data_IF_468967509911
#
_entry.id   IF_468967509911
#
_cell.length_a   1.000
_cell.length_b   1.000
_cell.length_c   1.000
_cell.angle_alpha   90.00
_cell.angle_beta   90.00
_cell.angle_gamma   90.00
#
_symmetry.space_group_name_H-M   'P 1'
#
loop_
_entity.id
_entity.type
_entity.pdbx_description
1 polymer ?
#
# COMPACT_ATOMS: atom_id res chain seq x y z
N UNK A 1 -22.35 11.88 -1.05
CA UNK A 1 -22.28 10.57 -0.82
C UNK A 1 -23.56 10.39 0.34
N UNK A 2 -24.02 9.16 -0.22
CA UNK A 2 -25.23 8.52 0.39
C UNK A 2 -24.79 7.50 1.34
N UNK A 3 -25.12 7.09 2.56
CA UNK A 3 -25.16 6.10 3.26
C UNK A 3 -25.86 4.61 3.03
N UNK A 4 -25.61 3.58 2.86
CA UNK A 4 -26.38 2.66 2.66
C UNK A 4 -26.06 1.24 3.59
N UNK A 5 -27.20 0.92 4.18
CA UNK A 5 -27.40 0.13 5.18
C UNK A 5 -27.36 -1.33 4.30
N UNK A 6 -26.26 -2.07 4.39
CA UNK A 6 -26.16 -3.73 4.08
C UNK A 6 -26.92 -4.21 4.94
N UNK A 7 -26.90 -5.67 4.20
CA UNK A 7 -28.25 -6.82 5.29
C UNK A 7 -27.49 -7.19 6.03
N UNK A 8 -26.03 -6.94 6.02
CA UNK A 8 -24.93 -7.76 7.23
C UNK A 8 -24.70 -6.28 8.25
N UNK A 9 -25.56 -5.73 8.58
CA UNK A 9 -25.62 -4.30 9.63
C UNK A 9 -24.64 -3.33 9.07
N UNK A 10 -23.65 -3.28 8.62
CA UNK A 10 -22.34 -2.39 8.09
C UNK A 10 -23.30 -1.20 6.95
N UNK A 11 -22.76 -0.02 7.91
CA UNK A 11 -23.32 0.86 6.82
C UNK A 11 -22.23 1.75 6.11
N UNK A 12 -22.32 1.53 4.39
CA UNK A 12 -21.22 1.56 3.92
C UNK A 12 -21.51 3.15 3.03
N UNK A 13 -20.57 3.58 2.91
CA UNK A 13 -20.54 5.28 1.88
C UNK A 13 -20.72 4.78 0.49
N UNK A 14 -21.89 5.55 0.03
CA UNK A 14 -21.72 5.24 -1.72
C UNK A 14 -21.80 6.73 -2.26
N UNK A 15 -21.10 6.80 -2.96
CA UNK A 15 -20.96 8.21 -3.88
C UNK A 15 -21.93 7.73 -4.96
N UNK A 16 -23.31 8.60 -5.18
CA UNK A 16 -23.72 8.41 -6.46
C UNK A 16 -23.51 9.66 -7.12
N UNK A 17 -23.44 9.01 -8.37
CA UNK A 17 -23.41 10.46 -9.53
C UNK A 17 -23.95 9.97 -11.03
N UNK A 18 -24.56 10.93 -11.54
CA UNK A 18 -25.12 10.61 -13.47
C UNK A 18 -24.35 10.91 -14.10
N UNK A 19 -24.75 10.13 -15.26
CA UNK A 19 -23.91 10.21 -16.51
C UNK A 19 -25.04 9.63 -17.55
N UNK A 20 -25.07 10.58 -18.32
CA UNK A 20 -25.94 10.71 -19.95
C UNK A 20 -27.61 10.29 -19.08
N UNK A 21 -27.90 10.93 -17.88
CA UNK A 21 -29.05 10.47 -17.87
C UNK A 21 -29.43 8.98 -16.58
N UNK A 22 -28.10 8.63 -16.26
CA UNK A 22 -28.36 7.77 -15.53
C UNK A 22 -27.77 7.51 -14.30
N UNK A 23 -28.09 7.25 -13.30
CA UNK A 23 -27.78 7.41 -11.83
C UNK A 23 -26.64 6.01 -11.97
N UNK A 24 -25.35 5.75 -11.03
CA UNK A 24 -24.28 5.14 -10.96
C UNK A 24 -24.00 5.16 -9.26
N UNK A 25 -23.87 4.17 -8.69
CA UNK A 25 -23.35 4.30 -7.54
C UNK A 25 -22.13 3.64 -7.50
N UNK A 26 -21.01 3.68 -6.58
CA UNK A 26 -19.37 3.40 -6.45
C UNK A 26 -19.35 3.45 -5.03
N UNK A 27 -18.71 2.12 -4.73
CA UNK A 27 -18.37 2.18 -2.84
C UNK A 27 -17.27 3.28 -3.20
N UNK A 28 -17.82 4.28 -1.79
CA UNK A 28 -16.55 5.25 -1.32
C UNK A 28 -15.91 4.82 -0.37
N UNK A 29 -15.85 3.64 0.15
CA UNK A 29 -15.22 3.34 1.28
C UNK A 29 -13.82 3.68 1.43
N UNK A 30 -13.41 4.55 2.54
CA UNK A 30 -11.92 4.53 2.71
C UNK A 30 -11.56 4.36 3.97
N UNK A 31 -10.74 3.77 4.60
CA UNK A 31 -9.86 3.28 5.73
C UNK A 31 -9.39 4.34 6.86
N UNK A 32 -9.47 5.21 6.44
CA UNK A 32 -8.81 6.34 7.10
C UNK A 32 -9.71 7.66 7.29
N UNK A 33 -10.92 7.39 6.33
CA UNK A 33 -11.92 8.90 5.95
C UNK A 33 -13.33 8.19 6.59
N UNK A 34 -13.76 9.07 7.71
CA UNK A 34 -15.80 8.89 7.75
C UNK A 34 -15.93 9.87 6.74
N UNK A 35 -17.20 9.41 6.05
CA UNK A 35 -18.42 10.06 5.38
C UNK A 35 -19.20 10.96 5.81
N UNK A 36 -19.98 12.05 5.69
CA UNK A 36 -21.16 12.04 6.29
C UNK A 36 -22.43 12.35 5.33
N UNK A 37 -23.18 12.02 5.49
CA UNK A 37 -24.56 11.98 4.44
C UNK A 37 -25.12 13.50 3.61
N UNK A 38 -24.93 13.32 2.43
CA UNK A 38 -24.53 14.17 1.63
C UNK A 38 -23.04 15.11 1.51
N UNK A 39 -21.91 15.11 1.66
CA UNK A 39 -20.54 15.11 1.83
C UNK A 39 -20.54 15.13 -0.04
N UNK A 40 -19.97 15.75 -0.46
CA UNK A 40 -19.69 15.82 -1.91
C UNK A 40 -18.47 15.32 -2.24
N UNK A 41 -17.96 14.62 -2.61
CA UNK A 41 -16.44 14.02 -3.57
C UNK A 41 -16.66 14.23 -5.05
N UNK A 42 -14.83 13.93 -5.10
CA UNK A 42 -14.63 13.74 -6.53
C UNK A 42 -14.63 12.40 -6.96
N UNK A 43 -15.75 11.70 -8.14
CA UNK A 43 -15.40 10.48 -8.34
C UNK A 43 -14.77 11.14 -9.68
N UNK A 44 -14.08 9.52 -10.49
CA UNK A 44 -13.08 9.22 -11.25
C UNK A 44 -14.22 8.38 -12.09
N UNK A 45 -14.43 8.41 -12.99
CA UNK A 45 -15.37 7.58 -13.83
C UNK A 45 -14.81 7.66 -15.45
N UNK A 46 -14.21 5.99 -16.34
CA UNK A 46 -14.03 6.14 -17.76
C UNK A 46 -15.45 6.24 -18.34
N UNK A 47 -15.77 6.89 -19.02
CA UNK A 47 -16.59 7.64 -20.39
C UNK A 47 -17.23 5.95 -21.15
N UNK A 48 -16.02 5.29 -21.35
CA UNK A 48 -16.35 3.80 -22.00
C UNK A 48 -16.88 2.91 -20.87
N UNK A 49 -16.64 2.62 -19.57
CA UNK A 49 -17.53 1.99 -18.72
C UNK A 49 -17.54 2.96 -16.98
N UNK A 50 -18.97 3.68 -17.23
CA UNK A 50 -18.93 4.40 -16.21
C UNK A 50 -19.21 3.21 -14.48
N UNK A 51 -19.40 1.94 -14.66
CA UNK A 51 -19.68 1.15 -13.59
C UNK A 51 -18.22 0.58 -13.01
N UNK A 52 -17.02 0.98 -13.65
CA UNK A 52 -15.82 0.93 -12.89
C UNK A 52 -15.07 2.65 -12.02
N UNK A 53 -16.17 3.19 -12.08
CA UNK A 53 -15.60 4.34 -11.06
C UNK A 53 -15.39 4.35 -10.13
N UNK A 54 -14.12 5.24 -9.41
CA UNK A 54 -13.32 5.37 -8.06
C UNK A 54 -13.40 6.29 -7.61
N UNK A 55 -13.75 6.59 -6.07
CA UNK A 55 -13.86 7.78 -5.76
C UNK A 55 -12.58 8.74 -5.93
N UNK A 56 -12.40 9.53 -5.96
CA UNK A 56 -10.07 10.47 -5.77
C UNK A 56 -10.09 9.91 -4.34
N UNK A 57 -8.70 9.59 -4.06
CA UNK A 57 -8.60 9.62 -3.02
C UNK A 57 -6.97 10.18 -3.10
N UNK A 58 -6.42 11.01 -2.45
CA UNK A 58 -5.06 12.50 -2.05
C UNK A 58 -4.55 11.20 -2.08
N UNK A 59 -3.95 10.00 -1.44
CA UNK A 59 -3.68 8.53 -1.23
C UNK A 59 -3.53 7.44 -1.66
N UNK A 60 -5.00 7.47 -2.34
CA UNK A 60 -5.51 6.25 -2.50
C UNK A 60 -4.59 5.90 -4.14
N UNK A 61 -4.06 6.73 -4.98
CA UNK A 61 -3.22 6.69 -6.58
C UNK A 61 -2.31 6.60 -6.54
N UNK A 62 -1.33 6.38 -4.91
CA UNK A 62 0.08 6.21 -5.71
C UNK A 62 0.11 4.38 -5.21
N UNK A 63 0.02 4.03 -4.07
CA UNK A 63 0.07 2.73 -3.92
C UNK A 63 -1.44 2.14 -2.94
N UNK A 64 -2.10 0.93 -3.79
CA UNK A 64 -3.13 0.35 -2.67
C UNK A 64 -2.64 -0.63 -1.58
N UNK A 65 -3.21 -0.52 -0.99
CA UNK A 65 -3.10 -1.13 0.50
C UNK A 65 -2.35 -2.35 0.38
N UNK A 66 -3.32 -3.23 -0.35
CA UNK A 66 -2.64 -4.63 -0.95
C UNK A 66 -0.79 -4.39 -1.38
N UNK A 67 -0.78 -3.45 -2.06
CA UNK A 67 0.35 -3.36 -2.23
C UNK A 67 1.57 -2.68 -1.58
N UNK A 68 1.12 -2.03 -0.61
CA UNK A 68 1.92 -1.76 0.98
C UNK A 68 2.11 -3.04 1.76
N UNK A 69 1.12 -3.52 2.18
CA UNK A 69 1.08 -4.77 2.69
C UNK A 69 1.64 -5.29 2.00
N UNK A 70 2.00 -5.94 0.87
CA UNK A 70 2.81 -7.05 -0.15
C UNK A 70 4.39 -6.62 -0.12
N UNK A 71 4.60 -5.06 -0.62
CA UNK A 71 5.87 -4.94 -0.08
C UNK A 71 6.44 -4.61 1.64
N UNK A 72 5.92 -4.32 2.45
CA UNK A 72 6.03 -4.37 4.00
C UNK A 72 6.77 -6.23 4.14
N UNK A 73 5.35 -7.00 3.62
CA UNK A 73 6.01 -8.68 4.11
C UNK A 73 7.11 -8.77 3.27
N UNK A 74 7.63 -8.51 1.74
CA UNK A 74 8.76 -8.84 0.89
C UNK A 74 9.96 -8.16 2.03
N UNK A 75 9.93 -6.73 2.15
CA UNK A 75 11.23 -6.31 2.90
C UNK A 75 11.32 -7.36 4.17
N UNK A 76 10.37 -7.68 4.68
CA UNK A 76 10.54 -8.43 5.95
C UNK A 76 10.82 -9.93 5.56
N UNK A 77 10.97 -10.42 4.22
CA UNK A 77 11.09 -11.64 3.86
C UNK A 77 12.51 -11.92 3.47
N UNK A 78 13.04 -10.67 2.96
CA UNK A 78 14.40 -10.24 2.53
C UNK A 78 15.64 -10.10 3.58
N UNK A 79 14.89 -9.64 4.63
CA UNK A 79 15.40 -8.72 6.12
C UNK A 79 15.67 -10.71 6.71
N UNK A 80 15.06 -11.08 6.70
CA UNK A 80 15.00 -12.82 7.29
C UNK A 80 16.53 -13.50 6.15
N UNK A 81 16.14 -13.07 4.69
CA UNK A 81 16.88 -13.89 4.20
C UNK A 81 18.62 -13.16 4.34
N UNK A 82 18.63 -12.10 4.51
CA UNK A 82 19.64 -11.20 5.03
C UNK A 82 20.56 -11.48 6.14
N UNK A 83 19.49 -11.79 6.81
CA UNK A 83 19.83 -12.24 8.55
C UNK A 83 20.32 -13.77 8.46
N UNK A 84 19.78 -14.59 7.83
CA UNK A 84 20.51 -15.67 8.19
C UNK A 84 21.22 -16.28 7.28
N UNK A 85 21.84 -15.30 5.60
CA UNK A 85 23.16 -15.59 5.04
C UNK A 85 24.52 -14.70 5.67
N UNK A 86 24.18 -13.95 6.97
CA UNK A 86 24.99 -12.87 7.81
C UNK A 86 24.95 -14.33 8.98
N UNK A 87 24.02 -14.89 9.51
CA UNK A 87 24.53 -15.21 10.41
C UNK A 87 25.57 -17.13 10.78
N UNK A 88 25.55 -17.01 9.63
CA UNK A 88 26.13 -18.58 8.76
C UNK A 88 27.51 -18.38 8.39
N UNK A 89 28.47 -17.41 8.37
CA UNK A 89 29.41 -17.18 7.89
C UNK A 89 30.01 -18.44 7.20
N UNK A 90 30.58 -18.22 6.19
CA UNK A 90 31.48 -19.39 5.61
C UNK A 90 32.96 -19.10 5.99
N UNK A 91 33.36 -20.69 6.58
CA UNK A 91 34.04 -20.90 7.34
C UNK A 91 35.99 -20.39 7.47
N UNK A 92 35.50 -20.08 5.75
CA UNK A 92 37.07 -19.39 5.53
C UNK A 92 36.78 -17.59 6.13
N UNK A 93 35.63 -17.26 5.63
CA UNK A 93 35.44 -15.74 6.52
C UNK A 93 35.66 -15.99 8.08
N UNK A 94 35.16 -16.87 8.44
CA UNK A 94 34.75 -17.31 9.95
C UNK A 94 36.38 -16.60 10.90
N UNK A 95 37.19 -17.73 10.12
CA UNK A 95 39.34 -17.72 10.02
C UNK A 95 39.63 -16.71 10.25
N UNK A 96 39.04 -15.95 9.02
CA UNK A 96 39.67 -14.47 8.60
C UNK A 96 39.20 -13.71 9.62
N UNK A 97 38.04 -13.38 10.13
CA UNK A 97 37.62 -12.54 11.07
C UNK A 97 38.20 -12.84 12.69
N UNK A 98 37.91 -14.62 13.04
CA UNK A 98 38.72 -14.77 14.28
C UNK A 98 40.23 -14.77 14.15
N UNK A 99 40.89 -14.86 13.36
CA UNK A 99 42.60 -14.81 12.67
C UNK A 99 42.95 -13.21 13.27
N UNK A 100 42.11 -12.20 13.19
CA UNK A 100 42.25 -10.76 13.29
C UNK A 100 42.54 -10.03 12.03
N UNK A 101 42.56 -10.56 10.60
CA UNK A 101 42.75 -10.07 9.36
C UNK A 101 41.34 -9.23 8.82
N UNK A 102 41.74 -8.00 9.84
CA UNK A 102 40.89 -6.90 9.91
C UNK A 102 40.01 -6.36 8.50
N UNK A 103 38.66 -6.45 8.17
CA UNK A 103 37.91 -6.16 6.98
C UNK A 103 38.64 -4.71 6.65
N UNK A 104 39.19 -5.27 5.01
CA UNK A 104 39.79 -4.41 4.49
C UNK A 104 39.49 -2.68 4.55
N UNK A 105 40.30 -1.79 5.06
CA UNK A 105 40.03 -0.66 5.72
C UNK A 105 39.24 -0.02 4.58
N UNK A 106 38.12 0.48 4.91
CA UNK A 106 36.80 1.28 4.12
C UNK A 106 37.97 2.22 3.58
N UNK A 107 38.12 2.70 2.11
CA UNK A 107 38.86 4.08 2.09
C UNK A 107 38.32 5.05 2.43
N UNK A 108 39.31 6.21 3.35
CA UNK A 108 38.47 7.09 4.21
C UNK A 108 38.61 7.83 3.07
N UNK A 109 37.36 8.65 2.67
CA UNK A 109 37.06 9.74 1.59
C UNK A 109 37.47 10.90 2.46
N UNK A 110 38.35 11.81 1.49
CA UNK A 110 38.72 13.44 2.00
C UNK A 110 37.75 13.80 1.68
N UNK A 111 36.95 14.78 2.47
CA UNK A 111 36.14 15.66 2.41
C UNK A 111 36.90 16.78 2.10
#
# INVERSE_FOLDING_TARGET
>A
IVLVAQASGEILPMAAYEVDGKIFQTDAHYYFRNWNAGERTVVIYETNKPSKAAVYHWWGYFISIGETIASIVLCIALFQVARSVVSNPIPEVLIAELEGESPRRKPKYDL
#
